data_IF_382548852660
#
_entry.id   IF_382548852660
#
_cell.length_a   1.000
_cell.length_b   1.000
_cell.length_c   1.000
_cell.angle_alpha   90.00
_cell.angle_beta   90.00
_cell.angle_gamma   90.00
#
_symmetry.space_group_name_H-M   'P 1'
#
loop_
_entity.id
_entity.type
_entity.pdbx_description
1 polymer ?
#
# COMPACT_ATOMS: atom_id res chain seq x y z
N UNK A 1 12.13 11.53 18.88
CA UNK A 1 12.92 10.39 18.06
C UNK A 1 12.29 10.39 16.47
N UNK A 2 13.22 10.38 15.46
CA UNK A 2 12.94 10.40 14.38
C UNK A 2 12.53 8.93 13.77
N UNK A 3 11.40 9.02 12.96
CA UNK A 3 11.48 7.56 12.41
C UNK A 3 12.77 7.02 11.99
N UNK A 4 13.27 7.66 11.27
CA UNK A 4 14.42 7.31 11.08
C UNK A 4 15.57 6.11 12.04
N UNK A 5 15.09 7.22 13.05
CA UNK A 5 16.26 6.11 14.14
C UNK A 5 15.48 4.86 14.42
N UNK A 6 14.06 4.93 14.84
CA UNK A 6 13.34 3.85 14.86
C UNK A 6 13.90 2.85 14.18
N UNK A 7 13.83 2.64 12.60
CA UNK A 7 14.39 2.04 11.45
C UNK A 7 15.32 1.16 11.93
N UNK A 8 16.41 2.20 11.56
CA UNK A 8 18.06 2.25 12.19
C UNK A 8 17.84 1.33 13.63
N UNK A 9 17.15 1.04 14.34
CA UNK A 9 17.72 0.69 15.89
C UNK A 9 17.21 -1.07 15.29
N UNK A 10 15.76 -1.30 15.05
CA UNK A 10 15.33 -2.56 14.36
C UNK A 10 15.92 -2.98 13.59
N UNK A 11 16.65 -2.36 12.18
CA UNK A 11 17.47 -3.03 11.19
C UNK A 11 18.62 -3.71 11.98
N UNK A 12 19.69 -2.66 12.99
CA UNK A 12 20.39 -3.09 13.78
C UNK A 12 20.44 -4.13 14.69
N UNK A 13 19.37 -4.18 15.14
CA UNK A 13 19.16 -5.36 16.37
C UNK A 13 18.58 -7.02 15.79
N UNK A 14 18.22 -6.66 14.21
CA UNK A 14 18.01 -7.77 13.40
C UNK A 14 19.83 -8.54 12.92
N UNK A 15 20.24 -7.05 11.56
CA UNK A 15 21.33 -7.77 11.04
C UNK A 15 22.67 -7.51 11.75
N UNK A 16 22.47 -7.62 13.35
CA UNK A 16 23.93 -7.40 14.19
C UNK A 16 23.94 -9.07 14.49
N UNK A 17 22.82 -9.92 14.95
CA UNK A 17 22.66 -11.21 15.30
C UNK A 17 23.07 -11.82 14.30
N UNK A 18 22.16 -11.64 13.22
CA UNK A 18 22.53 -12.33 12.01
C UNK A 18 23.94 -12.34 11.22
N UNK A 19 24.90 -11.20 11.68
CA UNK A 19 25.77 -11.11 10.63
C UNK A 19 26.67 -11.90 11.46
N UNK A 20 26.43 -11.83 12.93
CA UNK A 20 28.00 -12.41 13.90
C UNK A 20 27.38 -13.80 14.04
N UNK A 21 26.27 -14.73 13.42
CA UNK A 21 25.90 -15.77 13.02
C UNK A 21 27.00 -16.13 11.75
N UNK A 22 26.48 -15.56 10.67
CA UNK A 22 27.21 -15.83 9.66
C UNK A 22 28.44 -15.81 8.90
N UNK A 23 29.32 -14.87 9.89
CA UNK A 23 31.06 -14.67 10.33
C UNK A 23 31.01 -15.82 10.83
N UNK A 24 30.41 -16.50 11.72
CA UNK A 24 31.11 -17.60 12.13
C UNK A 24 31.51 -16.93 13.89
N UNK A 25 31.13 -15.91 14.45
CA UNK A 25 31.73 -15.01 15.42
C UNK A 25 30.87 -15.48 16.37
N UNK A 26 29.98 -16.02 16.57
CA UNK A 26 29.10 -16.93 16.96
C UNK A 26 28.68 -18.30 16.84
N UNK A 27 28.86 -19.26 16.70
CA UNK A 27 28.86 -20.57 16.31
C UNK A 27 28.53 -21.36 17.59
N UNK A 28 27.28 -22.56 17.17
CA UNK A 28 26.73 -23.59 18.33
C UNK A 28 26.45 -25.01 17.34
N UNK A 29 26.03 -25.51 17.78
CA UNK A 29 25.66 -26.72 16.94
C UNK A 29 24.58 -26.61 16.07
N UNK A 30 23.88 -26.02 16.37
CA UNK A 30 22.12 -25.41 15.45
C UNK A 30 22.69 -24.32 14.77
N UNK A 31 23.47 -23.47 15.19
CA UNK A 31 23.60 -22.64 13.37
C UNK A 31 24.93 -22.84 12.69
N UNK A 32 25.52 -24.27 12.82
CA UNK A 32 26.04 -25.25 12.00
C UNK A 32 25.16 -25.76 11.00
N UNK A 33 24.13 -26.37 11.57
CA UNK A 33 23.43 -27.28 10.97
C UNK A 33 22.26 -26.58 9.98
N UNK A 34 21.86 -25.17 10.59
CA UNK A 34 21.16 -24.84 9.60
C UNK A 34 21.84 -23.37 8.85
N UNK A 35 22.70 -24.09 8.85
CA UNK A 35 23.75 -22.54 8.57
C UNK A 35 23.31 -21.41 6.99
N UNK A 36 22.98 -22.85 5.77
CA UNK A 36 22.71 -22.23 4.62
C UNK A 36 21.49 -21.35 4.87
N UNK A 37 20.37 -22.03 5.73
CA UNK A 37 18.63 -21.44 5.57
C UNK A 37 19.03 -19.97 6.48
N UNK A 38 20.01 -19.82 7.40
CA UNK A 38 19.94 -18.74 8.32
C UNK A 38 20.86 -17.71 7.25
N UNK A 39 21.54 -17.94 6.34
CA UNK A 39 22.23 -17.29 5.44
C UNK A 39 21.41 -16.53 4.56
N UNK A 40 20.14 -17.15 3.71
CA UNK A 40 19.22 -16.39 3.18
C UNK A 40 18.07 -15.75 3.89
N UNK A 41 17.79 -15.96 4.76
CA UNK A 41 17.49 -15.72 5.73
C UNK A 41 16.68 -14.28 5.61
N UNK A 42 17.50 -13.11 5.22
CA UNK A 42 17.00 -11.74 4.99
C UNK A 42 16.08 -11.55 3.55
N UNK A 43 17.06 -12.48 2.63
CA UNK A 43 16.60 -12.33 1.55
C UNK A 43 14.66 -13.53 1.20
N UNK A 44 14.59 -14.40 1.70
CA UNK A 44 13.31 -15.03 2.15
C UNK A 44 12.51 -14.35 3.08
N UNK A 45 12.46 -13.86 3.72
CA UNK A 45 11.86 -12.57 4.69
C UNK A 45 11.39 -11.32 3.88
N UNK A 46 12.34 -10.85 3.09
CA UNK A 46 12.19 -9.68 1.50
C UNK A 46 10.69 -10.14 1.11
N UNK A 47 11.19 -11.58 0.44
CA UNK A 47 10.49 -12.40 -0.74
C UNK A 47 8.92 -12.18 0.10
N UNK A 48 8.89 -13.05 1.22
CA UNK A 48 7.52 -13.46 1.53
C UNK A 48 6.83 -11.71 2.36
N UNK A 49 7.45 -11.03 2.73
CA UNK A 49 6.85 -9.67 2.47
C UNK A 49 6.73 -9.09 1.57
N UNK A 50 7.02 -8.99 0.31
CA UNK A 50 6.53 -9.04 -0.58
C UNK A 50 5.29 -9.61 -1.23
N UNK A 51 5.29 -10.76 -1.41
CA UNK A 51 4.27 -11.64 -1.50
C UNK A 51 2.99 -11.44 -0.61
N UNK A 52 3.24 -11.03 0.23
CA UNK A 52 2.06 -10.61 1.81
C UNK A 52 1.38 -9.35 1.00
N UNK A 53 2.40 -8.05 0.93
CA UNK A 53 1.97 -6.84 0.22
C UNK A 53 1.13 -6.95 -0.61
N UNK A 54 1.79 -7.80 -2.08
CA UNK A 54 1.33 -7.82 -3.06
C UNK A 54 -0.24 -8.10 -3.08
N UNK A 55 -0.60 -9.27 -2.41
CA UNK A 55 -1.44 -10.09 -1.60
C UNK A 55 -2.80 -9.21 -1.32
N UNK A 56 -1.99 -8.24 -0.29
CA UNK A 56 -3.05 -7.04 0.07
C UNK A 56 -3.39 -5.94 -0.49
N UNK A 57 -2.41 -5.56 -1.28
CA UNK A 57 -2.76 -4.59 -2.42
C UNK A 57 -4.07 -5.04 -3.44
N UNK A 58 -3.71 -6.23 -3.71
CA UNK A 58 -4.45 -6.99 -5.06
C UNK A 58 -5.80 -7.18 -4.46
N UNK A 59 -5.99 -7.89 -3.27
CA UNK A 59 -7.09 -8.07 -2.63
C UNK A 59 -7.83 -6.70 -2.41
N UNK A 60 -7.31 -5.57 -1.56
CA UNK A 60 -8.34 -4.51 -1.57
C UNK A 60 -8.21 -3.62 -2.84
N UNK A 61 -7.48 -3.56 -3.54
CA UNK A 61 -8.01 -2.89 -5.25
C UNK A 61 -9.23 -4.15 -5.59
N UNK A 62 -9.31 -5.67 -5.48
CA UNK A 62 -10.02 -6.16 -5.92
C UNK A 62 -11.88 -6.19 -5.05
N UNK A 63 -11.47 -6.00 -3.89
CA UNK A 63 -12.47 -6.23 -3.28
C UNK A 63 -13.40 -4.52 -2.74
N UNK A 64 -12.66 -3.34 -3.73
CA UNK A 64 -12.90 -2.41 -3.38
C UNK A 64 -14.35 -2.37 -4.54
N UNK A 65 -15.51 -2.28 -3.60
CA UNK A 65 -16.80 -2.47 -4.18
C UNK A 65 -17.04 -1.00 -4.81
N UNK A 66 -17.51 -1.02 -6.47
CA UNK A 66 -17.64 0.17 -6.78
C UNK A 66 -18.98 0.36 -6.39
N UNK A 67 -19.41 1.58 -5.37
CA UNK A 67 -20.63 2.08 -5.38
C UNK A 67 -21.14 2.62 -6.44
N UNK A 68 -21.91 1.95 -7.24
CA UNK A 68 -22.13 2.66 -8.48
C UNK A 68 -23.47 3.41 -8.40
N UNK A 69 -24.31 2.97 -6.99
CA UNK A 69 -25.36 3.76 -6.69
C UNK A 69 -24.95 4.74 -6.11
N UNK A 70 -23.72 5.12 -5.52
CA UNK A 70 -23.07 6.59 -4.49
C UNK A 70 -22.78 7.33 -5.96
N UNK A 71 -22.08 6.88 -7.34
CA UNK A 71 -21.59 7.42 -8.01
C UNK A 71 -22.93 8.23 -8.83
N UNK A 72 -24.00 7.37 -9.07
CA UNK A 72 -24.93 7.68 -9.74
C UNK A 72 -25.79 9.11 -9.05
N UNK A 73 -26.45 9.03 -7.85
CA UNK A 73 -26.47 9.84 -6.79
C UNK A 73 -25.46 11.53 -6.65
N UNK A 74 -24.13 11.05 -6.98
CA UNK A 74 -23.92 12.23 -7.06
C UNK A 74 -23.63 12.93 -8.68
N UNK A 75 -23.67 12.21 -9.19
CA UNK A 75 -23.59 12.28 -10.76
C UNK A 75 -25.36 13.60 -10.73
N UNK A 76 -26.49 12.95 -10.42
CA UNK A 76 -27.46 13.97 -10.22
C UNK A 76 -27.21 14.87 -9.67
N UNK A 77 -26.99 14.94 -8.68
CA UNK A 77 -26.38 16.24 -7.35
C UNK A 77 -25.73 17.21 -8.37
N UNK A 78 -24.79 16.90 -9.16
CA UNK A 78 -24.22 17.65 -9.81
C UNK A 78 -24.99 18.36 -11.11
N UNK A 79 -25.67 17.42 -11.64
CA UNK A 79 -26.74 18.04 -12.81
C UNK A 79 -27.81 19.03 -12.35
N UNK A 80 -28.59 18.60 -11.12
CA UNK A 80 -29.07 19.44 -10.50
C UNK A 80 -28.65 21.17 -10.21
N UNK A 81 -27.71 20.49 -8.95
CA UNK A 81 -26.87 21.94 -9.11
C UNK A 81 -26.21 23.25 -9.77
N UNK A 82 -26.25 22.47 -11.31
CA UNK A 82 -26.08 23.29 -12.47
C UNK A 82 -26.53 23.70 -12.91
N UNK A 83 -27.94 22.97 -12.63
CA UNK A 83 -29.35 23.39 -13.33
C UNK A 83 -29.48 24.77 -12.69
N UNK A 84 -29.50 24.44 -11.16
CA UNK A 84 -29.80 25.83 -10.77
C UNK A 84 -28.93 27.20 -11.06
N UNK A 85 -27.84 26.36 -11.32
CA UNK A 85 -26.58 28.10 -11.25
C UNK A 85 -27.14 28.55 -12.27
N UNK A 86 -27.24 27.98 -13.54
CA UNK A 86 -27.86 28.34 -14.67
C UNK A 86 -29.08 28.88 -14.84
N UNK A 87 -29.94 28.57 -13.84
CA UNK A 87 -31.24 29.72 -13.53
C UNK A 87 -30.71 30.88 -12.70
N UNK A 88 -29.92 30.69 -11.78
CA UNK A 88 -29.04 31.59 -11.13
C UNK A 88 -28.19 32.91 -12.48
N UNK A 89 -28.28 32.67 -13.30
CA UNK A 89 -27.32 33.49 -14.39
C UNK A 89 -25.94 33.36 -13.91
N UNK A 90 -25.32 32.28 -13.41
CA UNK A 90 -24.35 32.41 -13.00
C UNK A 90 -22.74 31.22 -14.04
N UNK A 91 -23.76 30.49 -14.42
CA UNK A 91 -23.22 29.98 -15.36
C UNK A 91 -23.66 29.97 -16.93
N UNK A 92 -22.97 30.08 -17.90
CA UNK A 92 -23.43 30.17 -19.29
C UNK A 92 -24.33 29.47 -19.98
N UNK A 93 -25.33 29.30 -20.42
CA UNK A 93 -26.51 28.84 -21.26
C UNK A 93 -25.79 27.81 -22.23
N UNK A 94 -25.45 26.30 -22.03
CA UNK A 94 -25.14 25.27 -22.41
C UNK A 94 -25.59 24.59 -23.52
N UNK A 95 -24.62 25.03 -24.85
CA UNK A 95 -24.92 24.39 -26.43
C UNK A 95 -25.67 23.15 -26.42
N UNK A 96 -24.70 22.24 -25.74
CA UNK A 96 -24.64 20.71 -26.15
C UNK A 96 -24.02 19.43 -25.06
N UNK A 97 -24.07 19.92 -23.49
CA UNK A 97 -22.52 19.07 -23.21
C UNK A 97 -23.18 18.42 -21.45
N UNK A 98 -24.36 18.11 -21.11
CA UNK A 98 -24.85 17.55 -20.11
C UNK A 98 -25.40 16.16 -20.46
N UNK A 99 -25.59 15.60 -21.65
CA UNK A 99 -25.70 14.31 -21.96
C UNK A 99 -24.88 13.17 -22.23
N UNK A 100 -23.42 13.72 -22.28
CA UNK A 100 -22.40 12.56 -22.72
C UNK A 100 -21.57 12.06 -20.79
N UNK A 101 -22.56 12.32 -19.87
CA UNK A 101 -21.55 12.17 -18.36
C UNK A 101 -22.78 10.82 -18.10
#
# INVERSE_FOLDING_TARGET
MTKLMEWLFGGALFLGPWTAIVTGTVSSSLTSQYHEIILYLPIVLLFLFAIWAATVVLYRTFTFNNCEEAAESLKLEIKQAQAELRIKGILPRDPKGSDLM
#
